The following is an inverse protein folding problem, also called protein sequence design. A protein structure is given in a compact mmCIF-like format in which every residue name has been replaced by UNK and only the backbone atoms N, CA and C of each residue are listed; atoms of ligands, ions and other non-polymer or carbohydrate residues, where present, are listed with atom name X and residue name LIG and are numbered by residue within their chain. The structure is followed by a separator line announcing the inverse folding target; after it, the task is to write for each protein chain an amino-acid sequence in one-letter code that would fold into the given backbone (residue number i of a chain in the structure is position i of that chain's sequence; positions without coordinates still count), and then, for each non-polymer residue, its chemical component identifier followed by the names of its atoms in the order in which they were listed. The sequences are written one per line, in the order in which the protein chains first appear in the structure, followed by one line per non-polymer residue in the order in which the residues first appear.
data_IF_852069572945
#
_entry.id   IF_852069572945
#
_cell.length_a   1.000
_cell.length_b   1.000
_cell.length_c   1.000
_cell.angle_alpha   90.00
_cell.angle_beta   90.00
_cell.angle_gamma   90.00
#
_symmetry.space_group_name_H-M   'P 1'
#
loop_
_entity.id
_entity.type
_entity.pdbx_description
1 polymer ?
#
# COMPACT_ATOMS: atom_id res chain seq x y z
N UNK A 1 -1.15 -52.41 -22.19
CA UNK A 1 0.28 -51.13 -22.92
C UNK A 1 -0.47 -50.04 -22.81
N UNK A 2 -1.95 -49.96 -23.79
CA UNK A 2 -2.14 -48.34 -23.89
C UNK A 2 -2.06 -47.73 -22.89
N UNK A 3 -2.63 -48.45 -21.60
CA UNK A 3 -2.96 -47.42 -20.51
C UNK A 3 -2.04 -46.90 -19.48
N UNK A 4 -0.85 -47.96 -19.43
CA UNK A 4 -0.19 -47.27 -19.39
C UNK A 4 1.01 -46.09 -19.41
N UNK A 5 0.81 -46.11 -21.18
CA UNK A 5 1.18 -44.74 -21.95
C UNK A 5 0.64 -43.76 -21.26
N UNK A 6 -0.63 -43.98 -21.51
CA UNK A 6 -1.92 -42.66 -21.17
C UNK A 6 -1.40 -42.11 -19.38
N UNK A 7 -1.32 -42.74 -18.42
CA UNK A 7 -0.90 -42.68 -17.11
C UNK A 7 0.26 -41.95 -17.36
N UNK A 8 1.14 -42.08 -18.11
CA UNK A 8 2.93 -41.57 -18.06
C UNK A 8 2.50 -39.90 -18.89
N UNK A 9 1.74 -39.93 -19.84
CA UNK A 9 1.48 -38.36 -20.68
C UNK A 9 0.60 -37.42 -19.74
N UNK A 10 -0.75 -38.24 -18.64
CA UNK A 10 -1.22 -37.61 -17.42
C UNK A 10 -0.04 -36.89 -16.25
N UNK A 11 0.84 -37.67 -15.71
CA UNK A 11 1.33 -37.36 -15.00
C UNK A 11 2.83 -36.42 -15.76
N UNK A 12 2.57 -36.48 -16.92
CA UNK A 12 3.77 -35.24 -17.34
C UNK A 12 2.77 -33.97 -17.14
N UNK A 13 1.94 -33.99 -18.20
CA UNK A 13 0.93 -32.73 -18.34
C UNK A 13 0.58 -32.20 -16.53
N UNK A 14 0.79 -32.82 -15.57
CA UNK A 14 0.48 -32.38 -14.05
C UNK A 14 1.70 -31.89 -13.92
N UNK A 15 3.09 -32.23 -13.83
CA UNK A 15 4.22 -31.77 -13.68
C UNK A 15 4.41 -30.04 -14.50
N UNK A 16 3.88 -30.09 -15.97
CA UNK A 16 4.27 -29.16 -16.67
C UNK A 16 3.36 -28.09 -16.14
N UNK A 17 1.82 -28.39 -16.13
CA UNK A 17 1.22 -27.77 -15.17
C UNK A 17 1.53 -26.83 -13.75
N UNK A 18 1.65 -27.70 -13.21
CA UNK A 18 2.40 -27.02 -11.77
C UNK A 18 3.41 -26.29 -12.07
N UNK A 19 4.57 -26.62 -12.76
CA UNK A 19 5.94 -25.76 -13.49
C UNK A 19 5.44 -24.77 -13.91
N UNK A 20 4.48 -24.19 -14.33
CA UNK A 20 4.35 -22.75 -14.88
C UNK A 20 3.00 -21.80 -13.97
N UNK A 21 2.39 -23.02 -13.20
CA UNK A 21 2.17 -22.22 -11.83
C UNK A 21 3.31 -21.60 -10.85
N UNK A 22 4.02 -22.48 -10.65
CA UNK A 22 5.47 -22.53 -9.90
C UNK A 22 5.81 -21.00 -10.37
N UNK A 23 6.46 -20.89 -12.21
CA UNK A 23 6.72 -19.61 -12.59
C UNK A 23 5.64 -18.33 -12.47
N UNK A 24 4.42 -18.55 -12.67
CA UNK A 24 3.67 -17.10 -12.53
C UNK A 24 3.66 -16.81 -10.94
N UNK A 25 3.80 -17.82 -9.99
CA UNK A 25 4.21 -17.12 -8.84
C UNK A 25 5.36 -16.55 -8.41
N UNK A 26 6.52 -17.07 -8.95
CA UNK A 26 7.65 -16.51 -9.23
C UNK A 26 7.93 -15.01 -9.44
N UNK A 27 7.20 -14.60 -10.98
CA UNK A 27 7.02 -13.49 -11.71
C UNK A 27 6.06 -12.63 -10.75
N UNK A 28 4.87 -12.98 -10.14
CA UNK A 28 4.44 -12.22 -9.80
C UNK A 28 4.88 -11.57 -8.16
N UNK A 29 5.36 -12.47 -7.59
CA UNK A 29 6.34 -11.98 -6.30
C UNK A 29 7.68 -11.16 -6.54
N UNK A 30 8.22 -11.51 -8.04
CA UNK A 30 9.45 -10.46 -8.52
C UNK A 30 8.70 -9.27 -8.87
N UNK A 31 7.60 -8.77 -9.68
CA UNK A 31 6.64 -7.64 -9.76
C UNK A 31 5.86 -7.29 -8.73
N UNK A 32 5.86 -7.94 -7.79
CA UNK A 32 4.80 -6.55 -6.46
C UNK A 32 6.48 -6.56 -5.53
N UNK A 33 7.69 -7.13 -5.47
CA UNK A 33 8.66 -6.73 -5.35
C UNK A 33 9.14 -5.48 -5.54
N UNK A 34 9.16 -5.49 -6.80
CA UNK A 34 9.21 -4.21 -8.11
C UNK A 34 8.39 -2.89 -7.39
N UNK A 35 7.31 -3.42 -7.97
CA UNK A 35 6.52 -2.25 -7.68
C UNK A 35 6.65 -1.35 -6.07
N UNK A 36 6.56 -2.14 -4.88
CA UNK A 36 6.98 -1.59 -3.72
C UNK A 36 7.94 -0.48 -3.77
N UNK A 37 9.44 -1.45 -4.29
CA UNK A 37 10.75 -0.34 -4.60
C UNK A 37 10.69 0.79 -5.20
N UNK A 38 9.52 0.75 -6.31
CA UNK A 38 9.56 1.73 -7.45
C UNK A 38 8.53 2.70 -6.34
N UNK A 39 7.16 2.24 -5.92
CA UNK A 39 7.17 3.12 -4.78
C UNK A 39 7.62 4.05 -4.14
N UNK A 40 8.52 3.46 -3.27
CA UNK A 40 9.58 3.76 -2.16
C UNK A 40 10.70 5.13 -3.21
N UNK A 41 11.38 4.74 -4.17
CA UNK A 41 12.09 5.50 -4.97
C UNK A 41 11.17 6.35 -5.38
N UNK A 42 10.06 6.27 -5.96
CA UNK A 42 9.53 7.56 -6.54
C UNK A 42 9.42 8.23 -5.73
N UNK A 43 9.04 7.86 -4.30
CA UNK A 43 8.30 9.01 -3.32
C UNK A 43 9.86 9.64 -2.58
N UNK A 44 11.07 8.92 -3.05
CA UNK A 44 12.02 10.17 -2.17
C UNK A 44 12.34 11.56 -2.96
N UNK A 45 11.89 11.49 -4.35
CA UNK A 45 11.82 12.84 -4.71
C UNK A 45 10.70 13.32 -4.24
N UNK A 46 11.05 14.91 -4.19
CA UNK A 46 10.26 15.78 -3.97
C UNK A 46 9.60 16.50 -4.35
N UNK A 47 9.84 16.34 -5.80
CA UNK A 47 8.86 17.04 -7.23
C UNK A 47 7.55 15.55 -7.42
N UNK A 48 8.31 14.97 -7.79
CA UNK A 48 7.17 13.25 -7.37
C UNK A 48 6.10 13.38 -6.54
N UNK A 49 6.05 13.87 -5.33
CA UNK A 49 5.19 13.59 -3.71
C UNK A 49 4.25 15.35 -4.58
N UNK A 50 4.80 15.95 -4.70
CA UNK A 50 4.39 17.33 -4.77
C UNK A 50 3.27 17.04 -6.08
N UNK A 51 3.81 16.83 -6.83
CA UNK A 51 3.03 16.48 -8.37
C UNK A 51 2.14 15.28 -7.79
N UNK A 52 2.04 14.45 -7.49
CA UNK A 52 0.89 13.68 -6.83
C UNK A 52 -0.15 13.70 -5.58
N UNK A 53 0.61 14.87 -5.05
CA UNK A 53 -0.49 15.71 -4.34
C UNK A 53 -1.23 16.27 -4.83
N UNK A 54 -0.76 17.37 -5.61
CA UNK A 54 -1.66 18.24 -6.74
C UNK A 54 -2.67 17.36 -7.62
N UNK A 55 -1.86 16.06 -8.09
CA UNK A 55 -3.16 15.58 -8.58
C UNK A 55 -3.74 14.60 -8.16
N UNK A 56 -3.76 14.23 -7.04
CA UNK A 56 -4.80 14.25 -5.95
C UNK A 56 -5.76 14.71 -5.75
N UNK A 57 -6.02 15.87 -5.37
CA UNK A 57 -6.61 16.96 -4.57
C UNK A 57 -7.13 17.60 -6.00
N UNK A 58 -6.37 17.31 -7.47
CA UNK A 58 -7.62 17.95 -8.68
C UNK A 58 -8.85 16.56 -8.86
N UNK A 59 -8.13 15.29 -8.80
CA UNK A 59 -9.38 13.99 -8.55
C UNK A 59 -10.51 14.72 -7.46
N UNK A 60 -9.99 15.22 -6.62
CA UNK A 60 -11.16 15.19 -5.50
C UNK A 60 -11.78 17.08 -5.06
N UNK A 61 -12.23 17.43 -6.46
CA UNK A 61 -12.04 18.61 -6.97
C UNK A 61 -11.74 19.93 -6.80
N UNK A 62 -10.65 19.82 -5.84
CA UNK A 62 -9.71 20.59 -5.96
C UNK A 62 -9.49 20.78 -4.37
N UNK A 63 -10.36 20.22 -3.60
CA UNK A 63 -10.09 19.81 -1.98
C UNK A 63 -8.79 18.66 -1.64
N UNK A 64 -8.44 19.22 -0.55
CA UNK A 64 -6.78 18.46 0.22
C UNK A 64 -7.66 17.86 1.12
N UNK A 65 -8.61 17.94 1.79
CA UNK A 65 -9.47 17.19 2.88
C UNK A 65 -9.88 15.96 2.01
N UNK A 66 -9.63 14.53 2.80
CA UNK A 66 -10.11 13.34 2.77
C UNK A 66 -9.56 12.86 1.24
N UNK A 67 -8.47 13.22 0.91
CA UNK A 67 -8.01 13.03 -0.51
C UNK A 67 -6.91 11.88 -0.11
N UNK A 68 -6.74 11.20 1.11
CA UNK A 68 -5.66 10.41 1.01
C UNK A 68 -5.89 9.08 -0.03
N UNK A 69 -6.96 9.05 -0.19
CA UNK A 69 -6.99 7.82 -1.34
C UNK A 69 -6.69 8.29 -2.64
N UNK A 70 -7.18 9.38 -2.67
CA UNK A 70 -6.58 9.93 -4.30
C UNK A 70 -5.25 9.50 -4.24
N UNK A 71 -4.36 9.93 -2.90
CA UNK A 71 -2.56 10.60 -3.30
C UNK A 71 -2.55 8.76 -3.25
N UNK A 72 -2.96 8.00 -2.98
CA UNK A 72 -2.58 6.61 -3.12
C UNK A 72 -2.43 6.25 -4.53
N UNK A 73 -3.84 6.40 -4.47
CA UNK A 73 -4.07 5.90 -6.10
C UNK A 73 -3.50 7.13 -7.08
N UNK A 74 -2.35 8.12 -7.20
CA UNK A 74 -2.02 8.71 -8.24
C UNK A 74 -0.10 7.99 -7.82
N UNK A 75 -0.28 8.09 -6.66
CA UNK A 75 0.73 6.93 -6.42
C UNK A 75 1.01 5.47 -7.42
N UNK A 76 0.22 5.00 -6.82
CA UNK A 76 -0.01 3.28 -7.82
C UNK A 76 0.07 3.92 -9.04
N UNK A 77 -0.38 4.84 -9.73
CA UNK A 77 -0.88 5.12 -11.47
C UNK A 77 0.54 5.08 -11.62
N UNK A 78 1.30 6.31 -10.65
CA UNK A 78 2.78 6.84 -11.76
C UNK A 78 3.78 5.45 -11.21
N UNK A 79 3.61 4.71 -11.01
CA UNK A 79 4.45 3.45 -10.84
C UNK A 79 3.49 2.18 -11.51
N UNK A 80 2.94 2.58 -12.02
CA UNK A 80 2.21 1.76 -13.50
C UNK A 80 1.20 0.52 -12.62
N UNK A 81 1.06 0.64 -11.85
CA UNK A 81 -0.45 0.10 -11.24
C UNK A 81 -1.41 0.82 -11.66
N UNK A 82 -2.21 0.13 -12.10
CA UNK A 82 -3.60 0.95 -12.72
C UNK A 82 -4.75 0.70 -11.75
N UNK A 83 -5.51 1.80 -10.90
CA UNK A 83 -6.20 2.25 -9.80
C UNK A 83 -7.10 3.07 -10.72
N UNK A 84 -7.80 2.62 -10.73
CA UNK A 84 -9.80 3.77 -11.19
C UNK A 84 -9.36 4.84 -11.09
N UNK A 85 -9.71 6.01 -11.37
CA UNK A 85 -9.49 7.73 -10.98
C UNK A 85 -10.40 8.16 -10.18
N UNK A 86 -11.87 7.13 -9.70
CA UNK A 86 -12.82 7.21 -8.96
C UNK A 86 -12.93 6.93 -7.63
N UNK A 87 -11.44 6.49 -7.53
CA UNK A 87 -11.41 5.65 -6.05
C UNK A 87 -11.23 6.92 -4.69
N UNK A 88 -12.44 7.00 -4.11
CA UNK A 88 -12.32 7.72 -3.27
C UNK A 88 -12.49 7.77 -1.35
N UNK A 89 -12.56 6.52 -1.47
CA UNK A 89 -12.56 5.81 0.07
C UNK A 89 -11.89 4.70 0.38
N UNK A 90 -11.20 4.46 1.74
CA UNK A 90 -10.69 3.02 1.77
C UNK A 90 -10.99 1.91 1.84
N UNK A 91 -12.18 2.17 2.04
CA UNK A 91 -13.05 0.24 1.79
C UNK A 91 -12.53 -0.01 -0.04
N UNK A 92 -13.03 0.50 -0.92
CA UNK A 92 -13.20 0.68 -1.68
C UNK A 92 -11.70 0.13 -2.34
N UNK A 93 -10.93 1.15 -1.79
CA UNK A 93 -9.38 0.85 -1.87
C UNK A 93 -9.15 -0.34 -1.48
N UNK A 94 -9.43 -0.88 -0.38
CA UNK A 94 -9.50 -2.46 0.29
C UNK A 94 -9.32 -3.26 -1.01
N UNK A 95 -11.05 -3.53 -0.95
CA UNK A 95 -11.06 -4.19 -1.79
C UNK A 95 -11.06 -4.02 -3.20
N UNK A 96 -10.40 -2.94 -3.74
CA UNK A 96 -9.73 -2.83 -4.88
C UNK A 96 -8.45 -3.84 -4.88
N UNK A 97 -7.83 -4.09 -3.90
CA UNK A 97 -6.40 -4.38 -4.14
C UNK A 97 -6.32 -5.53 -3.23
N UNK A 98 -7.05 -6.21 -2.73
CA UNK A 98 -7.35 -7.33 -2.23
C UNK A 98 -7.94 -8.24 -3.68
N UNK A 99 -8.76 -7.61 -4.59
CA UNK A 99 -9.42 -8.38 -6.05
C UNK A 99 -8.34 -8.69 -6.93
N UNK A 100 -7.28 -7.70 -6.55
CA UNK A 100 -6.21 -7.49 -7.37
C UNK A 100 -4.92 -8.37 -6.60
N UNK A 101 -5.15 -9.39 -5.78
CA UNK A 101 -4.69 -10.41 -5.13
C UNK A 101 -3.28 -9.53 -3.90
N UNK A 102 -3.29 -8.47 -3.95
CA UNK A 102 -2.91 -7.98 -2.23
C UNK A 102 -3.36 -8.22 -1.30
N UNK A 103 -2.06 -8.49 -0.42
CA UNK A 103 -2.29 -9.12 1.13
C UNK A 103 -2.77 -8.74 2.03
N UNK A 104 -3.42 -8.49 3.29
CA UNK A 104 -3.57 -7.43 4.55
C UNK A 104 -2.65 -8.42 5.23
N UNK A 105 -1.33 -7.09 6.23
CA UNK A 105 -0.64 -7.68 7.09
C UNK A 105 -1.00 -7.11 8.52
N UNK A 106 -0.78 -7.57 9.27
CA UNK A 106 -0.93 -6.76 10.64
C UNK A 106 0.32 -6.94 11.59
N UNK A 107 1.32 -7.25 11.41
CA UNK A 107 2.74 -7.16 12.05
C UNK A 107 3.63 -6.12 11.65
N UNK A 108 3.71 -4.97 11.85
CA UNK A 108 3.99 -3.40 11.56
C UNK A 108 5.86 -3.63 11.80
N UNK A 109 6.04 -4.41 12.44
CA UNK A 109 7.46 -4.75 12.53
C UNK A 109 8.00 -5.10 11.35
N UNK A 110 7.07 -5.92 10.92
CA UNK A 110 7.46 -6.19 8.88
C UNK A 110 7.34 -5.24 8.40
N UNK A 111 7.09 -3.93 8.25
CA UNK A 111 6.68 -2.92 6.92
C UNK A 111 8.43 -2.76 6.61
N UNK A 112 8.28 -2.60 5.26
CA UNK A 112 8.94 -1.90 4.28
C UNK A 112 8.94 -0.89 3.56
N UNK A 113 9.66 -0.17 3.17
CA UNK A 113 9.21 0.67 2.07
C UNK A 113 8.62 0.79 0.97
N UNK A 114 7.92 1.27 0.72
CA UNK A 114 6.41 1.87 0.20
C UNK A 114 5.66 0.78 0.35
N UNK A 115 5.41 0.32 1.45
CA UNK A 115 4.42 -0.32 1.73
C UNK A 115 3.16 0.66 2.36
N UNK A 116 1.92 0.15 1.80
CA UNK A 116 0.96 1.08 1.89
C UNK A 116 -0.39 0.78 2.81
N UNK A 117 -0.21 1.31 3.81
CA UNK A 117 -0.62 1.66 5.37
C UNK A 117 -1.75 1.79 5.63
N UNK A 118 -2.69 1.53 6.47
CA UNK A 118 -4.19 1.63 7.11
C UNK A 118 -4.17 2.27 8.46
N UNK A 119 -4.72 3.00 9.24
CA UNK A 119 -5.02 3.19 10.10
C UNK A 119 -6.12 2.53 10.73
N UNK A 120 -6.25 2.64 11.72
CA UNK A 120 -7.65 2.11 12.65
C UNK A 120 -9.06 2.75 12.06
N UNK A 121 -10.15 2.77 12.60
CA UNK A 121 -11.11 3.56 12.10
C UNK A 121 -10.99 4.59 13.43
N UNK A 122 -11.98 5.53 13.42
CA UNK A 122 -12.21 6.74 14.21
C UNK A 122 -12.57 6.76 15.64
N UNK A 123 -12.75 4.58 15.97
CA UNK A 123 -12.89 4.75 17.63
C UNK A 123 -11.52 3.87 18.16
N UNK A 124 -10.80 3.19 16.99
CA UNK A 124 -9.57 2.38 17.39
C UNK A 124 -9.44 1.06 17.20
N UNK A 125 -10.93 1.11 16.57
CA UNK A 125 -11.00 -0.48 15.79
C UNK A 125 -10.12 -1.12 14.59
N UNK A 126 -9.11 -1.88 14.73
CA UNK A 126 -8.53 -2.19 13.79
C UNK A 126 -9.11 -3.42 13.18
N UNK A 127 -10.60 -3.85 13.22
CA UNK A 127 -11.38 -4.35 12.40
C UNK A 127 -12.45 -3.26 11.86
N UNK A 128 -12.24 -1.70 12.09
CA UNK A 128 -13.22 -1.01 11.19
C UNK A 128 -12.81 -0.90 10.40
N UNK A 129 -13.10 0.50 9.88
CA UNK A 129 -12.97 1.13 8.20
C UNK A 129 -12.12 1.67 8.42
N UNK A 130 -10.56 1.67 7.73
CA UNK A 130 -9.61 2.47 8.37
C UNK A 130 -10.04 3.99 7.64
N UNK A 131 -9.58 5.25 8.73
CA UNK A 131 -9.78 6.85 8.23
C UNK A 131 -8.49 7.10 7.66
N UNK A 132 -7.57 6.24 6.96
CA UNK A 132 -6.72 7.19 6.49
C UNK A 132 -5.60 5.99 6.41
N UNK A 133 -4.99 6.09 4.93
CA UNK A 133 -3.83 5.84 4.33
C UNK A 133 -2.86 5.98 3.96
N UNK A 134 -1.27 5.78 3.88
CA UNK A 134 -0.12 6.54 3.73
C UNK A 134 0.79 5.35 3.36
N UNK A 135 1.81 6.12 2.46
CA UNK A 135 2.82 4.89 2.27
C UNK A 135 3.77 4.87 3.22
N UNK A 136 4.46 3.61 4.03
CA UNK A 136 5.72 3.83 4.62
C UNK A 136 7.04 3.79 3.96
N UNK A 137 7.98 4.69 4.89
CA UNK A 137 8.85 5.11 3.91
C UNK A 137 10.19 4.94 5.17
N UNK A 138 10.43 4.96 5.90
CA UNK A 138 11.20 4.37 6.82
C UNK A 138 10.92 4.71 8.10
N UNK A 139 11.45 3.76 9.29
CA UNK A 139 11.46 3.65 10.63
C UNK A 139 12.70 4.97 10.90
N UNK A 140 11.93 5.62 12.28
CA UNK A 140 13.05 6.91 12.62
C UNK A 140 14.17 6.48 13.27
N UNK A 141 13.76 5.51 14.40
CA UNK A 141 15.26 4.50 14.59
C UNK A 141 15.42 3.12 14.56
N UNK A 142 16.25 2.54 14.42
CA UNK A 142 16.45 0.97 13.93
C UNK A 142 16.14 0.39 15.58
N UNK A 143 15.26 -0.50 15.35
CA UNK A 143 14.66 -0.97 16.53
C UNK A 143 13.89 -0.85 17.22
N UNK A 144 13.71 0.79 16.93
CA UNK A 144 12.20 1.42 17.24
C UNK A 144 10.74 1.39 16.69
N UNK A 145 9.73 0.92 16.71
CA UNK A 145 8.67 0.69 15.98
C UNK A 145 7.64 1.68 16.06
N UNK A 146 7.83 2.74 17.27
CA UNK A 146 6.90 3.97 17.79
C UNK A 146 6.70 4.55 16.47
N UNK A 147 8.19 5.51 15.82
CA UNK A 147 7.81 6.52 14.95
C UNK A 147 7.79 6.48 13.91
N UNK A 148 7.71 6.31 12.10
CA UNK A 148 8.05 6.21 11.41
C UNK A 148 7.98 7.64 10.02
N UNK A 149 8.81 7.39 9.44
CA UNK A 149 8.81 8.27 7.68
C UNK A 149 7.67 7.85 7.31
N UNK A 150 6.79 8.81 6.51
CA UNK A 150 5.65 8.16 5.89
C UNK A 150 5.32 9.30 4.82
N UNK A 151 4.83 9.09 3.99
CA UNK A 151 4.14 10.06 2.79
C UNK A 151 2.18 9.36 2.70
N UNK A 152 2.32 10.48 2.73
CA UNK A 152 0.45 10.95 2.65
C UNK A 152 0.41 12.61 2.39
N UNK A 153 -1.84 12.64 1.99
CA UNK A 153 -1.69 13.90 1.92
C UNK A 153 -1.84 15.03 2.83
N UNK A 154 -2.06 14.27 4.32
CA UNK A 154 -1.88 15.10 5.37
C UNK A 154 -1.19 16.47 5.73
N UNK A 155 -0.38 16.87 5.19
CA UNK A 155 0.57 17.66 4.60
C UNK A 155 0.03 18.85 5.42
N UNK A 156 -0.68 19.50 5.16
CA UNK A 156 -1.40 20.78 5.73
C UNK A 156 -0.95 20.45 7.86
N UNK A 157 -1.01 19.46 8.41
CA UNK A 157 -1.24 19.13 9.75
C UNK A 157 0.06 19.05 9.78
N UNK A 158 1.37 19.05 8.77
CA UNK A 158 2.71 18.85 9.28
C UNK A 158 3.60 19.43 8.76
N UNK A 159 3.05 21.26 8.93
CA UNK A 159 3.80 22.22 7.95
C UNK A 159 4.23 22.26 6.65
N UNK A 160 2.77 21.66 6.33
CA UNK A 160 3.05 21.47 4.61
C UNK A 160 4.25 20.49 3.92
N UNK A 161 4.45 19.44 4.56
CA UNK A 161 4.96 18.28 4.76
C UNK A 161 4.51 17.10 4.49
N UNK A 162 4.43 16.89 2.73
CA UNK A 162 4.25 15.63 2.52
C UNK A 162 4.42 13.89 3.00
N UNK A 163 6.00 14.47 3.21
CA UNK A 163 7.25 13.41 3.88
C UNK A 163 7.14 13.76 5.34
N UNK A 164 6.61 12.97 6.18
CA UNK A 164 6.52 13.58 7.81
C UNK A 164 7.10 12.80 8.69
N UNK A 165 6.81 12.51 9.89
CA UNK A 165 7.11 11.89 10.95
C UNK A 165 5.95 11.65 11.82
N UNK A 166 5.22 10.48 11.72
CA UNK A 166 4.28 9.86 12.83
C UNK A 166 4.20 9.03 13.69
N UNK A 167 3.94 8.56 14.67
CA UNK A 167 3.41 7.60 15.43
C UNK A 167 2.57 6.17 15.17
N UNK A 168 3.40 5.16 14.67
CA UNK A 168 2.33 4.34 14.17
C UNK A 168 1.97 3.36 14.91
N UNK A 169 2.45 3.15 16.07
CA UNK A 169 1.86 2.50 17.45
C UNK A 169 0.52 2.83 18.25
N UNK A 170 0.56 4.19 18.60
CA UNK A 170 -0.43 4.50 19.23
C UNK A 170 -1.14 5.71 18.56
N UNK A 171 -2.35 6.04 18.95
CA UNK A 171 -2.74 7.58 18.43
C UNK A 171 -2.00 8.53 19.29
N UNK A 172 -2.18 9.53 18.06
CA UNK A 172 -1.44 11.01 18.31
C UNK A 172 -1.41 12.13 18.09
N UNK A 173 -1.13 12.87 18.02
CA UNK A 173 -1.59 14.34 17.34
C UNK A 173 -0.24 15.23 16.87
N UNK A 174 -0.89 15.92 15.61
CA UNK A 174 -0.28 16.65 14.63
C UNK A 174 -0.93 17.85 14.76
N UNK A 175 -0.23 18.96 14.86
CA UNK A 175 -1.12 20.83 14.96
C UNK A 175 -2.60 20.86 15.78
N UNK A 176 -2.26 19.91 16.42
CA UNK A 176 -3.61 19.86 17.26
C UNK A 176 -5.14 18.75 17.17
N UNK A 177 -4.86 18.46 16.03
CA UNK A 177 -5.30 17.08 15.41
C UNK A 177 -4.93 15.73 15.70
N UNK A 178 -5.90 15.04 16.22
CA UNK A 178 -5.93 13.65 16.40
C UNK A 178 -5.24 12.68 15.18
N UNK A 179 -4.51 11.23 15.46
CA UNK A 179 -3.93 10.44 14.66
C UNK A 179 -4.14 9.32 14.70
N UNK A 180 -5.11 8.86 13.82
CA UNK A 180 -5.42 7.03 14.59
C UNK A 180 -4.38 6.38 14.37
N UNK A 181 -3.94 5.29 14.78
CA UNK A 181 -3.23 4.49 15.04
C UNK A 181 -2.79 3.11 14.02
N UNK A 182 -1.92 2.60 13.63
CA UNK A 182 -2.25 1.57 12.85
C UNK A 182 -2.68 0.64 12.77
N UNK A 183 -3.75 -0.04 11.86
CA UNK A 183 -4.27 -1.31 11.50
C UNK A 183 -3.73 -2.08 11.21
N UNK A 184 -2.75 -1.88 9.86
CA UNK A 184 -2.28 -2.87 8.93
C UNK A 184 -1.79 -2.41 7.64
N UNK A 185 -1.30 -3.06 7.04
CA UNK A 185 -0.64 -2.60 5.52
C UNK A 185 -0.85 -3.41 4.86
N UNK A 186 -1.19 -3.45 3.58
CA UNK A 186 -0.89 -4.33 2.25
C UNK A 186 0.23 -4.14 1.33
N UNK A 187 0.52 -5.44 0.76
CA UNK A 187 1.89 -5.70 -0.34
C UNK A 187 0.85 -6.57 -1.17
N UNK A 188 1.11 -6.54 -2.79
CA UNK A 188 1.17 -7.29 -3.36
C UNK A 188 1.79 -8.40 -3.84
#
# INVERSE_FOLDING_TARGET
MKKRKVKIIIKFLFVVILSIMALQKINAIENNRELRKNIYKYLQDKNNRIETYYSGVALNNGKSENTCVYFISEVLRKNNYNVPKNMANTESLISFLEQHGWKKKTDYKKLKPGNICFTTDGYGNKNGIPTHTYVFMAWVKEGNYDYAYICDNQAKDYENKIYHIRNIKNVDKANGYSKDAFSFFMEK
#
